data_IF_300387636109
#
_entry.id   IF_300387636109
#
_cell.length_a   1.000
_cell.length_b   1.000
_cell.length_c   1.000
_cell.angle_alpha   90.00
_cell.angle_beta   90.00
_cell.angle_gamma   90.00
#
_symmetry.space_group_name_H-M   'P 1'
#
loop_
_entity.id
_entity.type
_entity.pdbx_description
1 polymer ?
#
# COMPACT_ATOMS: atom_id res chain seq x y z
N UNK A 1 -13.16 31.57 9.80
CA UNK A 1 -13.36 32.28 8.24
C UNK A 1 -12.85 30.80 7.58
N UNK A 2 -13.81 30.20 7.33
CA UNK A 2 -13.86 29.01 6.80
C UNK A 2 -13.91 29.37 5.45
N UNK A 3 -12.15 28.87 4.73
CA UNK A 3 -12.63 28.99 3.15
C UNK A 3 -13.21 27.97 2.37
N UNK A 4 -13.38 28.30 1.54
CA UNK A 4 -14.33 27.19 0.69
C UNK A 4 -13.80 26.24 -0.52
N UNK A 5 -14.88 25.10 -0.91
CA UNK A 5 -14.80 24.30 -1.78
C UNK A 5 -13.68 24.27 -2.63
N UNK A 6 -12.55 23.74 -2.38
CA UNK A 6 -11.86 22.86 -4.21
C UNK A 6 -12.73 22.04 -4.66
N UNK A 7 -13.42 22.12 -5.95
CA UNK A 7 -14.09 21.37 -6.74
C UNK A 7 -13.10 20.01 -6.59
N UNK A 8 -13.11 19.25 -6.29
CA UNK A 8 -12.41 17.80 -5.89
C UNK A 8 -12.97 17.29 -7.30
N UNK A 9 -12.04 16.30 -7.98
CA UNK A 9 -12.40 15.57 -9.07
C UNK A 9 -13.32 14.19 -8.88
N UNK A 10 -13.89 13.31 -9.69
CA UNK A 10 -14.66 12.41 -8.94
C UNK A 10 -14.15 11.26 -8.41
N UNK A 11 -14.15 11.11 -7.11
CA UNK A 11 -13.65 10.30 -5.84
C UNK A 11 -13.54 9.09 -6.18
N UNK A 12 -12.77 8.11 -5.58
CA UNK A 12 -12.70 6.47 -6.05
C UNK A 12 -13.77 5.99 -5.74
N UNK A 13 -14.93 6.53 -4.44
CA UNK A 13 -16.13 5.51 -4.13
C UNK A 13 -17.31 5.88 -5.29
N UNK A 14 -17.17 7.69 -5.71
CA UNK A 14 -18.24 7.96 -6.05
C UNK A 14 -17.99 6.72 -8.16
N UNK A 15 -16.40 6.39 -8.33
CA UNK A 15 -16.51 5.76 -9.64
C UNK A 15 -16.60 4.48 -9.66
N UNK A 16 -16.55 3.86 -7.98
CA UNK A 16 -16.83 2.55 -7.65
C UNK A 16 -18.32 2.31 -8.10
N UNK A 17 -18.95 3.03 -7.55
CA UNK A 17 -20.31 2.90 -7.40
C UNK A 17 -20.68 3.10 -8.53
N UNK A 18 -20.73 3.82 -9.77
CA UNK A 18 -21.14 4.21 -10.49
C UNK A 18 -20.97 2.45 -11.61
N UNK A 19 -19.70 1.96 -10.99
CA UNK A 19 -19.07 0.29 -11.86
C UNK A 19 -20.10 -0.46 -11.48
N UNK A 20 -20.62 -0.68 -10.32
CA UNK A 20 -21.57 -1.42 -9.79
C UNK A 20 -23.30 -1.17 -9.98
N UNK A 21 -23.28 0.08 -10.39
CA UNK A 21 -24.84 0.47 -11.28
C UNK A 21 -24.46 0.07 -12.35
N UNK A 22 -23.60 0.21 -13.26
CA UNK A 22 -23.68 0.16 -14.59
C UNK A 22 -23.21 -1.36 -14.80
N UNK A 23 -22.38 -2.16 -14.30
CA UNK A 23 -22.13 -3.69 -14.47
C UNK A 23 -22.69 -4.62 -13.72
N UNK A 24 -23.51 -4.30 -12.61
CA UNK A 24 -23.64 -5.22 -11.67
C UNK A 24 -22.89 -5.33 -10.36
N UNK A 25 -23.18 -6.02 -9.76
CA UNK A 25 -22.00 -6.92 -8.01
C UNK A 25 -20.79 -6.46 -8.80
N UNK A 26 -19.70 -6.13 -7.47
CA UNK A 26 -18.39 -5.81 -8.09
C UNK A 26 -17.73 -7.05 -7.29
N UNK A 27 -16.72 -8.14 -7.54
CA UNK A 27 -16.38 -8.99 -6.43
C UNK A 27 -15.38 -8.03 -5.60
N UNK A 28 -15.35 -8.49 -4.50
CA UNK A 28 -14.88 -8.10 -3.03
C UNK A 28 -13.07 -8.06 -3.23
N UNK A 29 -12.66 -9.04 -4.18
CA UNK A 29 -11.05 -8.60 -5.03
C UNK A 29 -10.96 -7.52 -5.43
N UNK A 30 -12.08 -7.02 -6.04
CA UNK A 30 -11.90 -6.30 -7.24
C UNK A 30 -11.73 -4.74 -6.52
N UNK A 31 -13.13 -4.91 -5.84
CA UNK A 31 -13.75 -3.57 -4.69
C UNK A 31 -12.07 -3.72 -3.78
N UNK A 32 -11.26 -4.54 -3.66
CA UNK A 32 -10.12 -4.28 -1.97
C UNK A 32 -8.99 -3.84 -2.95
N UNK A 33 -8.92 -4.45 -3.96
CA UNK A 33 -7.52 -4.08 -5.27
C UNK A 33 -7.69 -2.03 -5.49
N UNK A 34 -8.87 -1.91 -5.83
CA UNK A 34 -9.46 -0.48 -6.06
C UNK A 34 -9.08 0.40 -5.08
N UNK A 35 -9.45 -0.22 -3.72
CA UNK A 35 -8.75 0.73 -2.65
C UNK A 35 -7.61 0.47 -2.08
N UNK A 36 -6.83 -0.58 -2.49
CA UNK A 36 -5.27 -0.27 -2.21
C UNK A 36 -4.45 0.27 -3.15
N UNK A 37 -5.03 0.20 -4.08
CA UNK A 37 -4.11 0.19 -5.64
C UNK A 37 -4.43 1.56 -6.49
N UNK A 38 -5.88 1.74 -6.62
CA UNK A 38 -6.18 2.98 -7.86
C UNK A 38 -4.87 3.89 -7.77
N UNK A 39 -4.65 4.25 -8.96
CA UNK A 39 -3.81 5.69 -9.20
C UNK A 39 -4.03 6.65 -8.23
N UNK A 40 -5.67 7.34 -8.52
CA UNK A 40 -6.09 8.38 -8.32
C UNK A 40 -6.82 8.52 -6.32
N UNK A 41 -6.76 7.61 -6.12
CA UNK A 41 -7.61 7.16 -4.75
C UNK A 41 -7.39 6.27 -3.61
N UNK A 42 -6.17 5.44 -4.20
CA UNK A 42 -5.76 4.33 -3.66
C UNK A 42 -5.04 4.39 -2.32
N UNK A 43 -5.20 3.78 -1.28
CA UNK A 43 -4.49 3.65 0.20
C UNK A 43 -2.91 4.03 -0.55
N UNK A 44 -2.41 3.07 -0.96
CA UNK A 44 -1.15 3.01 -1.19
C UNK A 44 -0.17 4.13 -2.67
N UNK A 45 -1.12 4.54 -3.19
CA UNK A 45 -0.83 5.31 -4.50
C UNK A 45 -1.06 6.85 -4.21
N UNK A 46 -1.89 7.49 -2.64
CA UNK A 46 -1.59 8.67 -2.86
C UNK A 46 -0.95 9.52 -3.10
N UNK A 47 -0.52 10.25 -3.81
CA UNK A 47 0.53 11.33 -3.79
C UNK A 47 1.57 12.21 -2.52
N UNK A 48 2.65 11.00 -2.56
CA UNK A 48 3.85 11.69 -1.36
C UNK A 48 4.37 10.54 -1.34
N UNK A 49 3.83 8.86 -1.68
CA UNK A 49 5.38 8.06 -1.46
C UNK A 49 4.17 7.16 -0.23
N UNK A 50 3.18 7.35 -0.19
CA UNK A 50 2.70 6.75 0.68
C UNK A 50 2.63 7.01 2.10
N UNK A 51 2.06 7.54 2.77
CA UNK A 51 1.52 7.49 4.35
C UNK A 51 1.55 6.53 5.02
N UNK A 52 1.12 5.32 4.26
CA UNK A 52 1.02 3.83 4.90
C UNK A 52 1.73 3.08 5.77
N UNK A 53 3.31 3.11 5.38
CA UNK A 53 4.40 2.69 6.24
C UNK A 53 5.43 3.58 6.76
N UNK A 54 6.30 3.42 7.46
CA UNK A 54 7.12 4.45 8.11
C UNK A 54 6.71 5.09 9.49
N UNK A 55 7.87 5.68 10.03
CA UNK A 55 7.84 6.22 11.19
C UNK A 55 6.63 7.32 11.41
N UNK A 56 5.65 8.14 10.00
CA UNK A 56 4.85 9.01 10.04
C UNK A 56 3.57 8.49 9.54
N UNK A 57 3.82 7.03 8.99
CA UNK A 57 2.87 6.68 8.47
C UNK A 57 1.60 6.22 9.31
N UNK A 58 0.34 5.09 8.73
CA UNK A 58 -0.32 4.40 9.14
C UNK A 58 0.12 3.21 10.23
N UNK A 59 1.16 2.62 9.73
CA UNK A 59 1.55 1.14 10.62
C UNK A 59 2.58 1.64 10.72
N UNK A 60 3.72 0.78 11.63
CA UNK A 60 4.83 0.39 11.62
C UNK A 60 5.28 -1.16 11.04
N UNK A 61 6.48 -1.50 9.83
CA UNK A 61 6.55 -2.33 9.93
C UNK A 61 7.62 -3.18 10.84
N UNK A 62 8.11 -3.96 10.85
CA UNK A 62 9.42 -4.70 11.53
C UNK A 62 10.73 -3.97 11.47
N UNK A 63 11.08 -3.82 9.98
CA UNK A 63 12.38 -2.78 9.99
C UNK A 63 12.33 -1.27 10.65
N UNK A 64 10.80 -0.89 10.45
CA UNK A 64 11.29 0.62 11.16
C UNK A 64 11.02 0.88 12.81
N UNK A 65 10.64 -0.65 12.92
CA UNK A 65 11.01 -0.59 14.67
C UNK A 65 12.92 -0.38 15.56
N UNK A 66 13.60 -1.24 14.70
CA UNK A 66 14.81 -1.11 14.57
C UNK A 66 15.67 -1.89 13.68
N UNK A 67 16.84 -1.86 14.04
CA UNK A 67 18.00 -2.91 12.68
C UNK A 67 17.90 -4.31 12.77
N UNK A 68 17.60 -4.41 14.60
CA UNK A 68 17.86 -5.93 14.42
C UNK A 68 17.13 -7.04 13.58
N UNK A 69 15.88 -6.62 13.33
CA UNK A 69 15.03 -7.37 11.86
C UNK A 69 16.15 -7.37 10.55
N UNK A 70 16.73 -6.57 10.48
CA UNK A 70 17.14 -6.87 9.22
C UNK A 70 18.42 -7.89 9.37
N UNK A 71 19.41 -7.14 10.67
CA UNK A 71 20.76 -8.29 10.93
C UNK A 71 20.13 -9.29 10.55
N UNK A 72 18.96 -9.96 11.60
CA UNK A 72 19.13 -11.47 11.66
C UNK A 72 18.83 -11.96 10.25
N UNK A 73 17.80 -11.40 9.44
CA UNK A 73 17.39 -11.90 8.04
C UNK A 73 18.70 -12.04 7.37
N UNK A 74 19.45 -10.95 7.38
CA UNK A 74 20.84 -11.19 6.74
C UNK A 74 22.01 -11.54 7.14
N UNK A 75 22.13 -12.37 8.38
CA UNK A 75 22.84 -13.75 9.11
C UNK A 75 22.02 -15.03 8.18
N UNK A 76 20.52 -14.71 8.32
CA UNK A 76 19.45 -15.83 7.87
C UNK A 76 20.23 -16.58 6.05
N UNK A 77 20.25 -14.94 5.17
CA UNK A 77 20.71 -15.54 3.79
C UNK A 77 21.71 -15.80 3.55
N UNK A 78 22.90 -15.40 4.29
CA UNK A 78 24.24 -15.40 4.15
C UNK A 78 24.50 -16.80 5.00
N UNK A 79 24.20 -17.67 5.88
CA UNK A 79 24.50 -19.15 5.81
C UNK A 79 23.20 -19.79 5.24
N UNK A 80 21.66 -19.71 4.42
CA UNK A 80 21.28 -20.14 3.15
C UNK A 80 22.23 -20.16 1.87
N UNK A 81 22.88 -18.96 1.93
CA UNK A 81 23.64 -18.87 0.88
C UNK A 81 24.52 -20.13 0.82
N UNK A 82 25.32 -20.01 1.51
CA UNK A 82 26.57 -20.85 2.06
C UNK A 82 26.17 -22.52 1.79
N UNK A 83 24.98 -22.60 2.54
CA UNK A 83 24.45 -24.50 2.57
C UNK A 83 24.00 -24.52 1.16
N UNK A 84 23.37 -23.76 0.16
CA UNK A 84 23.18 -24.09 -1.09
C UNK A 84 24.32 -24.11 -1.82
N UNK A 85 25.72 -24.01 -1.78
CA UNK A 85 26.99 -24.11 -1.95
C UNK A 85 26.99 -22.69 -3.04
N UNK A 86 27.08 -21.55 -2.79
CA UNK A 86 27.46 -20.11 -2.76
C UNK A 86 26.30 -20.04 -4.46
N UNK A 87 25.81 -20.25 -4.91
CA UNK A 87 24.89 -19.87 -6.52
C UNK A 87 25.57 -18.66 -6.25
N UNK A 88 25.28 -18.72 -7.53
CA UNK A 88 25.55 -17.04 -8.58
C UNK A 88 24.18 -16.46 -8.74
#
# INVERSE_FOLDING_TARGET
MRSAGGRHGVTLAERIARRIEKRGPMPVAEYVEACLYDHDGGFYMRSGGGRAGGRSGHFLTAPEVGPLFGAVLARALDAWWAELGEPD
#
